data_IF_105507143978
#
_entry.id   IF_105507143978
#
_cell.length_a   1.000
_cell.length_b   1.000
_cell.length_c   1.000
_cell.angle_alpha   90.00
_cell.angle_beta   90.00
_cell.angle_gamma   90.00
#
_symmetry.space_group_name_H-M   'P 1'
#
loop_
_entity.id
_entity.type
_entity.pdbx_description
1 polymer ?
#
# COMPACT_ATOMS: atom_id res chain seq x y z
N UNK A 1 -25.25 -2.61 -5.05
CA UNK A 1 -25.02 -2.45 -4.01
C UNK A 1 -24.14 -1.85 -3.61
N UNK A 2 -23.50 -0.31 -3.09
CA UNK A 2 -21.97 -0.25 -3.10
C UNK A 2 -21.32 -0.47 -2.04
N UNK A 3 -20.00 -1.16 -1.95
CA UNK A 3 -18.89 -1.65 -1.84
C UNK A 3 -17.96 -0.42 -0.67
N UNK A 4 -17.59 -1.06 0.35
CA UNK A 4 -16.19 -0.63 0.67
C UNK A 4 -14.94 -1.30 1.61
N UNK A 5 -14.33 -1.57 1.75
CA UNK A 5 -13.49 -2.21 2.28
C UNK A 5 -13.29 -2.49 4.45
N UNK A 6 -13.65 -3.35 5.20
CA UNK A 6 -13.71 -3.34 6.38
C UNK A 6 -12.78 -3.09 7.14
N UNK A 7 -11.34 -1.91 6.70
CA UNK A 7 -10.65 -1.55 7.34
C UNK A 7 -11.18 -0.33 8.32
N UNK A 8 -10.83 -0.45 9.86
CA UNK A 8 -11.62 0.11 10.84
C UNK A 8 -11.09 1.89 10.81
N UNK A 9 -12.04 2.59 11.03
CA UNK A 9 -11.60 4.20 11.25
C UNK A 9 -10.00 4.32 11.97
N UNK A 10 -9.89 3.84 13.12
CA UNK A 10 -8.45 3.85 13.93
C UNK A 10 -7.10 3.32 13.27
N UNK A 11 -7.58 2.47 11.99
CA UNK A 11 -6.44 1.95 11.48
C UNK A 11 -6.05 2.71 9.92
N UNK A 12 -6.94 3.62 10.22
CA UNK A 12 -6.94 4.45 8.93
C UNK A 12 -6.22 6.05 9.05
N UNK A 13 -5.11 6.60 8.10
CA UNK A 13 -4.37 7.40 7.83
C UNK A 13 -5.27 9.20 7.97
N UNK A 14 -6.49 8.71 8.33
CA UNK A 14 -7.40 9.90 7.84
C UNK A 14 -8.31 10.16 8.88
N UNK A 15 -8.25 11.72 8.94
CA UNK A 15 -8.90 12.18 10.73
C UNK A 15 -10.63 11.93 10.56
N UNK A 16 -11.04 11.51 8.89
CA UNK A 16 -12.28 11.79 8.50
C UNK A 16 -13.34 10.40 9.38
N UNK A 17 -14.37 10.85 10.02
CA UNK A 17 -15.16 9.45 10.65
C UNK A 17 -15.71 8.41 9.50
N UNK A 18 -15.07 7.37 9.57
CA UNK A 18 -15.57 6.33 8.62
C UNK A 18 -17.20 6.17 8.60
N UNK A 19 -18.39 7.07 8.94
CA UNK A 19 -19.59 7.00 9.26
C UNK A 19 -20.33 6.00 7.81
N UNK A 20 -19.88 6.59 6.78
CA UNK A 20 -20.38 5.94 5.24
C UNK A 20 -19.95 4.23 5.46
N UNK A 21 -19.14 3.86 6.15
CA UNK A 21 -18.88 2.00 6.51
C UNK A 21 -20.02 1.59 6.71
N UNK A 22 -21.22 1.64 7.93
CA UNK A 22 -22.09 1.30 8.59
C UNK A 22 -22.95 0.85 7.46
N UNK A 23 -23.78 1.53 6.64
CA UNK A 23 -24.46 1.63 5.58
C UNK A 23 -24.24 0.74 4.48
N UNK A 24 -22.52 0.67 3.68
CA UNK A 24 -22.09 -0.06 2.72
C UNK A 24 -21.99 -1.38 3.26
N UNK A 25 -21.39 -2.33 2.17
CA UNK A 25 -21.87 -3.75 2.20
C UNK A 25 -20.03 -3.84 2.68
N UNK A 26 -19.45 -4.03 3.31
CA UNK A 26 -18.15 -4.36 3.66
C UNK A 26 -17.31 -5.62 3.71
N UNK A 27 -16.35 -5.62 2.78
CA UNK A 27 -15.52 -6.58 2.26
C UNK A 27 -14.70 -6.76 3.36
N UNK A 28 -13.98 -8.17 3.55
CA UNK A 28 -13.15 -8.34 4.27
C UNK A 28 -11.85 -8.46 3.57
N UNK A 29 -11.01 -7.68 3.98
CA UNK A 29 -9.64 -7.16 3.23
C UNK A 29 -8.69 -6.96 3.78
N UNK A 30 -9.00 -6.67 5.27
CA UNK A 30 -8.05 -6.07 6.69
C UNK A 30 -7.06 -7.44 6.79
N UNK A 31 -7.18 -8.42 6.28
CA UNK A 31 -6.17 -10.24 6.47
C UNK A 31 -5.05 -10.00 5.50
N UNK A 32 -4.98 -9.26 4.69
CA UNK A 32 -4.25 -9.24 3.19
C UNK A 32 -3.18 -8.48 3.63
N UNK A 33 -2.04 -9.17 4.38
CA UNK A 33 -1.24 -7.98 4.98
C UNK A 33 0.80 -8.62 4.12
N UNK A 34 0.31 -10.03 3.79
CA UNK A 34 1.57 -10.50 3.47
C UNK A 34 2.21 -9.78 2.25
N UNK A 35 3.37 -10.01 1.93
CA UNK A 35 4.43 -10.19 1.19
C UNK A 35 4.41 -11.51 0.53
N UNK A 36 3.89 -12.23 -0.62
CA UNK A 36 4.05 -12.87 -1.97
C UNK A 36 5.11 -13.55 -2.09
N UNK A 37 6.00 -12.89 -2.60
CA UNK A 37 6.97 -13.23 -3.61
C UNK A 37 8.03 -11.72 -3.50
N UNK A 38 9.28 -12.12 -3.68
CA UNK A 38 9.98 -11.28 -3.80
C UNK A 38 11.32 -11.87 -4.76
N UNK A 39 11.95 -11.23 -5.88
CA UNK A 39 11.93 -11.31 -6.99
C UNK A 39 13.46 -10.77 -7.56
N UNK A 40 14.83 -10.89 -7.10
CA UNK A 40 15.75 -9.85 -6.65
C UNK A 40 16.17 -10.32 -8.37
N UNK A 41 16.07 -11.02 -9.04
CA UNK A 41 16.39 -11.21 -10.67
C UNK A 41 15.79 -9.77 -11.36
N UNK A 42 14.15 -9.94 -11.22
CA UNK A 42 13.45 -9.26 -12.13
C UNK A 42 13.22 -7.48 -11.14
N UNK A 43 14.22 -7.70 -10.02
CA UNK A 43 13.26 -6.46 -9.40
C UNK A 43 12.48 -5.79 -9.24
N UNK A 44 11.61 -7.25 -8.54
CA UNK A 44 9.47 -6.97 -8.72
C UNK A 44 9.25 -7.69 -7.07
N UNK A 45 8.66 -6.67 -6.92
CA UNK A 45 7.72 -7.88 -5.49
C UNK A 45 6.19 -7.60 -5.28
N UNK A 46 5.63 -8.76 -5.33
CA UNK A 46 4.61 -9.23 -5.34
C UNK A 46 3.89 -9.60 -4.06
N UNK A 47 3.07 -8.13 -3.42
CA UNK A 47 2.22 -8.15 -1.67
C UNK A 47 0.88 -7.76 -1.79
N UNK A 48 -0.01 -8.32 -0.80
CA UNK A 48 -1.22 -8.18 -0.31
C UNK A 48 -1.60 -6.57 -0.58
N UNK A 49 -2.67 -6.18 -0.27
CA UNK A 49 -3.13 -4.65 -0.50
C UNK A 49 -2.65 -3.90 0.96
N UNK A 50 -2.88 -4.71 1.92
CA UNK A 50 -2.80 -3.81 3.29
C UNK A 50 -1.37 -4.38 3.78
N UNK A 51 -0.21 -4.59 2.97
CA UNK A 51 1.03 -4.22 3.41
C UNK A 51 1.47 -3.07 3.55
N UNK A 52 2.36 -2.97 4.56
CA UNK A 52 2.65 -1.42 4.58
C UNK A 52 3.73 -1.18 3.93
N UNK A 53 4.10 0.15 3.78
CA UNK A 53 5.56 0.67 3.12
C UNK A 53 6.86 0.15 4.13
N UNK A 54 6.21 0.28 5.98
CA UNK A 54 7.70 -0.50 6.80
C UNK A 54 7.89 -1.80 6.53
N UNK A 55 6.92 -2.92 6.24
CA UNK A 55 7.10 -3.89 6.23
C UNK A 55 7.81 -4.33 4.97
N UNK A 56 7.54 -3.34 3.62
CA UNK A 56 8.48 -4.01 2.49
C UNK A 56 10.09 -3.00 2.80
N UNK A 57 9.91 -2.59 3.78
CA UNK A 57 11.54 -1.51 3.53
C UNK A 57 12.29 -2.37 4.55
N UNK A 58 11.15 -2.77 5.47
CA UNK A 58 12.26 -4.00 6.60
C UNK A 58 12.24 -4.74 5.65
N UNK A 59 11.79 -5.73 4.60
CA UNK A 59 12.01 -6.88 4.09
C UNK A 59 13.14 -6.89 2.79
N UNK A 60 13.15 -5.70 2.17
CA UNK A 60 13.99 -5.24 0.76
C UNK A 60 15.53 -4.35 1.32
N UNK A 61 15.70 -4.04 2.30
CA UNK A 61 16.79 -3.12 3.28
C UNK A 61 17.78 -4.16 3.03
N UNK A 62 17.71 -5.51 3.77
CA UNK A 62 18.73 -6.34 4.35
C UNK A 62 19.48 -6.82 2.83
N UNK A 63 18.78 -7.30 2.00
CA UNK A 63 18.92 -7.63 0.57
C UNK A 63 19.57 -6.82 -0.18
N UNK A 64 19.72 -5.54 0.03
CA UNK A 64 19.81 -4.42 -0.78
C UNK A 64 18.90 -3.57 -1.88
N UNK A 65 17.97 -3.46 -1.88
CA UNK A 65 16.39 -3.21 -2.47
C UNK A 65 16.34 -2.05 -1.89
N UNK A 66 15.43 -1.13 -2.70
CA UNK A 66 14.32 -0.51 -2.23
C UNK A 66 13.61 -0.08 -3.21
N UNK A 67 11.90 0.22 -2.87
CA UNK A 67 10.92 1.11 -3.71
C UNK A 67 11.41 2.19 -4.65
N UNK A 68 11.05 2.46 -6.03
CA UNK A 68 11.54 3.47 -6.51
C UNK A 68 10.75 4.67 -5.99
N UNK A 69 9.30 4.77 -5.32
CA UNK A 69 9.04 5.51 -4.95
C UNK A 69 8.76 5.10 -3.01
N UNK A 70 9.18 5.64 -2.30
CA UNK A 70 9.18 5.30 -0.96
C UNK A 70 8.02 6.50 -0.03
N UNK A 71 7.01 6.28 0.19
CA UNK A 71 6.29 7.42 1.04
C UNK A 71 6.85 7.64 2.35
N UNK A 72 6.93 8.86 2.81
CA UNK A 72 7.66 9.28 4.52
C UNK A 72 7.06 8.61 5.33
N UNK A 73 5.47 7.86 5.11
CA UNK A 73 5.11 7.45 6.52
C UNK A 73 4.51 5.84 6.10
N UNK A 74 5.16 5.40 7.21
CA UNK A 74 5.27 4.03 7.56
C UNK A 74 4.12 2.89 7.29
N UNK A 75 3.27 3.23 7.89
CA UNK A 75 1.85 2.70 7.95
C UNK A 75 0.70 2.90 6.71
N UNK A 76 1.24 3.39 5.69
CA UNK A 76 0.35 3.43 3.94
C UNK A 76 0.84 2.61 3.81
N UNK A 77 -0.41 1.79 2.90
CA UNK A 77 -0.62 0.49 2.62
C UNK A 77 -0.29 0.77 0.82
N UNK A 78 -0.17 -0.43 0.79
CA UNK A 78 0.48 -0.61 -1.24
C UNK A 78 -1.22 -0.88 -1.58
N UNK A 79 -1.80 -1.11 -1.54
CA UNK A 79 -3.29 -0.67 -2.14
C UNK A 79 -4.07 0.67 -1.56
N UNK A 80 -3.63 1.66 -0.70
CA UNK A 80 -3.80 2.61 0.03
C UNK A 80 -2.98 3.57 -1.43
N UNK A 81 -1.74 3.50 -1.30
CA UNK A 81 -1.04 4.45 -2.27
C UNK A 81 -1.04 4.47 -3.76
N UNK A 82 -1.49 3.06 -4.14
CA UNK A 82 -1.89 2.69 -5.47
C UNK A 82 -2.99 3.75 -6.13
N UNK A 83 -4.30 3.63 -4.81
CA UNK A 83 -5.62 3.99 -5.65
C UNK A 83 -5.38 5.45 -4.91
N UNK A 84 -4.33 6.44 -3.69
CA UNK A 84 -4.54 7.54 -3.42
C UNK A 84 -3.25 8.08 -4.51
N UNK A 85 -2.48 7.45 -5.73
CA UNK A 85 -1.30 8.05 -6.25
C UNK A 85 0.08 7.82 -5.61
N UNK A 86 -0.05 7.92 -4.58
CA UNK A 86 1.42 8.11 -3.53
C UNK A 86 2.60 8.73 -4.23
N UNK A 87 2.83 10.06 -3.82
CA UNK A 87 3.69 10.49 -4.30
C UNK A 87 4.45 11.06 -3.48
N UNK A 88 5.91 11.15 -4.09
CA UNK A 88 7.05 11.55 -3.32
C UNK A 88 8.46 12.37 -4.10
N UNK A 89 9.54 12.49 -3.15
CA UNK A 89 10.71 13.18 -3.85
C UNK A 89 10.82 12.39 -4.84
N UNK A 90 11.18 11.24 -5.28
CA UNK A 90 11.64 10.82 -6.13
C UNK A 90 10.62 10.43 -7.62
N UNK A 91 9.25 10.74 -7.40
CA UNK A 91 8.25 11.04 -8.47
C UNK A 91 8.85 11.85 -9.78
N UNK A 92 9.24 12.74 -9.33
CA UNK A 92 9.46 13.38 -10.42
C UNK A 92 10.74 12.75 -11.72
N UNK A 93 11.36 11.64 -11.04
CA UNK A 93 12.25 10.56 -11.89
C UNK A 93 11.31 9.20 -12.27
N UNK A 94 10.52 8.66 -11.37
CA UNK A 94 10.10 7.43 -11.82
C UNK A 94 8.61 7.23 -11.78
N UNK A 95 7.91 8.67 -11.96
CA UNK A 95 6.56 8.57 -12.20
C UNK A 95 5.58 8.54 -10.46
N UNK A 96 4.40 8.33 -10.53
CA UNK A 96 3.40 8.42 -9.14
C UNK A 96 3.70 6.56 -8.77
N UNK A 97 3.30 6.16 -7.51
CA UNK A 97 3.62 5.16 -7.04
C UNK A 97 2.71 3.95 -7.73
N UNK A 98 1.59 4.41 -8.41
CA UNK A 98 0.69 3.70 -9.25
C UNK A 98 1.82 3.27 -10.96
N UNK A 99 2.64 4.22 -11.33
CA UNK A 99 3.31 4.09 -12.61
C UNK A 99 4.37 3.13 -12.04
N UNK A 100 4.86 3.03 -10.99
CA UNK A 100 6.10 1.49 -11.09
C UNK A 100 5.32 0.44 -10.49
N UNK A 101 3.86 0.33 -10.57
CA UNK A 101 3.20 -0.75 -10.57
C UNK A 101 2.83 -1.77 -11.93
N UNK A 102 3.63 -2.91 -11.81
CA UNK A 102 3.32 -3.72 -13.12
C UNK A 102 2.15 -4.88 -13.23
N UNK A 103 1.34 -5.16 -12.41
CA UNK A 103 -0.11 -5.54 -12.26
C UNK A 103 -1.32 -4.99 -11.52
#
# INVERSE_FOLDING_TARGET
>A
KKICTDRPGWMAMALRPNAYKKELRQVKMRDFTNILKVDTESCTLVAEPFVTVAQITQKLIPMGFTLPVVPELDDLTVGGLLLGVGIESSSHVFGLFNDTCLA
#
